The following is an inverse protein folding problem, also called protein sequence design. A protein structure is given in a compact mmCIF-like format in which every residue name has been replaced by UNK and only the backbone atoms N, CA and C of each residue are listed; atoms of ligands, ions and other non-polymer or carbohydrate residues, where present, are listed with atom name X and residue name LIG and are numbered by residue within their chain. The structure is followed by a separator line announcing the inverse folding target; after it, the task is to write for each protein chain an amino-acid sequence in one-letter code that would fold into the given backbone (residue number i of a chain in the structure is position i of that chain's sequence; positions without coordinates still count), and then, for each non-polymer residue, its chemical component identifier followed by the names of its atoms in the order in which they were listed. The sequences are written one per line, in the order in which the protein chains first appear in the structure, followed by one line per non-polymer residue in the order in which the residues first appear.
data_IF_643632641830
#
_entry.id   IF_643632641830
#
_cell.length_a   1.000
_cell.length_b   1.000
_cell.length_c   1.000
_cell.angle_alpha   90.00
_cell.angle_beta   90.00
_cell.angle_gamma   90.00
#
_symmetry.space_group_name_H-M   'P 1'
#
loop_
_entity.id
_entity.type
_entity.pdbx_description
1 polymer ?
#
# COMPACT_ATOMS: atom_id res chain seq x y z
N UNK A 1 8.99 -14.77 -5.94
CA UNK A 1 9.35 -14.50 -4.39
C UNK A 1 9.60 -16.04 -3.63
N UNK A 2 10.02 -16.46 -3.22
CA UNK A 2 10.26 -17.80 -2.11
C UNK A 2 9.16 -17.59 -0.94
N UNK A 3 9.05 -18.94 -1.24
CA UNK A 3 8.12 -18.85 0.20
C UNK A 3 8.34 -18.59 1.73
N UNK A 4 9.66 -18.75 2.08
CA UNK A 4 10.17 -17.76 2.96
C UNK A 4 9.73 -16.15 3.27
N UNK A 5 10.28 -15.81 2.33
CA UNK A 5 9.46 -14.39 1.59
C UNK A 5 8.54 -13.68 1.61
N UNK A 6 7.50 -14.53 1.38
CA UNK A 6 6.23 -14.53 1.83
C UNK A 6 5.54 -15.17 3.09
N UNK A 7 6.62 -15.73 3.77
CA UNK A 7 5.68 -15.40 5.01
C UNK A 7 6.50 -14.44 6.00
N UNK A 8 6.99 -13.34 5.58
CA UNK A 8 7.49 -12.11 6.09
C UNK A 8 6.70 -11.05 5.64
N UNK A 9 6.52 -10.81 4.25
CA UNK A 9 5.95 -10.00 3.50
C UNK A 9 4.69 -9.80 3.57
N UNK A 10 3.85 -10.99 3.87
CA UNK A 10 2.51 -11.11 3.82
C UNK A 10 1.90 -10.27 5.93
N UNK A 11 2.82 -10.73 6.74
CA UNK A 11 2.57 -10.58 7.91
C UNK A 11 3.01 -8.50 8.13
N UNK A 12 3.91 -8.26 6.74
CA UNK A 12 4.14 -7.17 6.93
C UNK A 12 2.98 -6.16 6.69
N UNK A 13 2.97 -7.00 4.98
CA UNK A 13 2.13 -5.59 4.82
C UNK A 13 0.29 -5.64 5.88
N UNK A 14 0.02 -6.67 6.61
CA UNK A 14 -0.99 -6.28 7.66
C UNK A 14 -0.91 -5.61 8.47
N UNK A 15 0.37 -6.12 9.12
CA UNK A 15 0.57 -5.10 10.31
C UNK A 15 0.65 -4.04 9.71
N UNK A 16 1.27 -2.97 8.76
CA UNK A 16 1.42 -2.13 8.51
C UNK A 16 0.07 -1.54 7.78
N UNK A 17 -0.75 -2.33 7.23
CA UNK A 17 -2.50 -1.60 7.24
C UNK A 17 -2.75 -1.69 8.79
N UNK A 18 -3.21 -2.79 9.73
CA UNK A 18 -3.39 -2.67 10.74
C UNK A 18 -3.22 -1.17 11.54
N UNK A 19 -1.92 -0.98 11.26
CA UNK A 19 -1.47 -0.28 11.77
C UNK A 19 -2.01 1.29 11.81
N UNK A 20 -2.23 1.81 10.40
CA UNK A 20 -2.86 2.62 9.60
C UNK A 20 -3.93 2.54 9.39
N UNK A 21 -4.97 1.91 9.03
CA UNK A 21 -6.32 1.97 8.43
C UNK A 21 -7.32 1.64 9.90
N UNK A 22 -6.19 -0.07 9.95
CA UNK A 22 -6.95 -0.43 11.69
C UNK A 22 -7.48 -1.44 11.04
N UNK A 23 -8.52 -2.99 12.02
CA UNK A 23 -8.77 -3.80 11.89
C UNK A 23 -9.79 -4.46 12.26
N UNK A 24 -10.75 -5.19 11.94
CA UNK A 24 -11.59 -5.86 12.46
C UNK A 24 -11.00 -6.97 13.73
N UNK A 25 -11.95 -7.09 14.95
CA UNK A 25 -11.22 -8.22 15.75
C UNK A 25 -11.62 -9.52 15.65
N UNK A 26 -11.37 -10.71 16.34
CA UNK A 26 -12.18 -11.77 16.31
C UNK A 26 -14.16 -11.43 16.41
N UNK A 27 -14.39 -10.72 17.14
CA UNK A 27 -16.09 -10.73 17.25
C UNK A 27 -16.19 -9.67 16.34
N UNK A 28 -15.73 -9.12 15.52
CA UNK A 28 -16.28 -8.61 14.19
C UNK A 28 -16.43 -7.11 14.50
N UNK A 29 -15.63 -6.32 16.02
CA UNK A 29 -15.52 -5.11 16.05
C UNK A 29 -14.62 -4.09 15.63
N UNK A 30 -14.58 -2.84 15.46
CA UNK A 30 -13.66 -2.32 14.43
C UNK A 30 -12.86 -1.34 15.26
N UNK A 31 -11.37 -1.52 15.52
CA UNK A 31 -10.62 -1.08 15.83
C UNK A 31 -9.62 0.11 14.86
N UNK A 32 -10.20 1.16 15.13
CA UNK A 32 -9.57 2.19 14.15
C UNK A 32 -7.97 2.47 14.46
N UNK A 33 -7.12 2.33 13.33
CA UNK A 33 -6.23 2.67 12.72
C UNK A 33 -5.60 3.91 13.41
N UNK A 34 -4.61 4.44 13.38
CA UNK A 34 -3.76 5.76 13.38
C UNK A 34 -3.83 6.88 12.51
N UNK A 35 -4.86 6.52 11.38
CA UNK A 35 -5.54 7.57 10.50
C UNK A 35 -6.74 8.07 10.69
N UNK A 36 -7.34 7.29 11.34
CA UNK A 36 -9.00 7.14 12.19
C UNK A 36 -8.70 8.27 13.34
N UNK A 37 -7.39 7.88 14.28
CA UNK A 37 -7.42 8.94 15.36
C UNK A 37 -6.51 10.10 14.86
N UNK A 38 -6.24 10.14 13.88
CA UNK A 38 -5.57 11.44 13.16
C UNK A 38 -6.58 12.36 12.74
N UNK A 39 -7.91 11.23 11.68
CA UNK A 39 -8.95 12.34 11.45
C UNK A 39 -9.79 12.46 12.54
N UNK A 40 -10.36 12.10 13.67
CA UNK A 40 -10.78 12.09 14.95
C UNK A 40 -10.22 13.58 15.63
N UNK A 41 -9.00 13.75 15.56
CA UNK A 41 -7.97 14.58 16.31
C UNK A 41 -8.41 16.22 15.60
N UNK A 42 -9.13 15.60 14.04
CA UNK A 42 -8.64 17.32 13.12
C UNK A 42 -10.27 17.58 13.41
N UNK A 43 -11.51 16.66 13.96
CA UNK A 43 -12.95 16.73 14.47
C UNK A 43 -13.78 16.33 13.29
N UNK A 44 -13.13 15.11 12.45
CA UNK A 44 -14.12 14.45 11.93
C UNK A 44 -14.57 13.19 12.73
N UNK A 45 -15.50 12.72 12.94
CA UNK A 45 -15.98 10.96 13.11
C UNK A 45 -16.70 10.20 12.25
N UNK A 46 -17.30 9.03 12.39
CA UNK A 46 -18.27 8.30 11.42
C UNK A 46 -19.27 8.10 12.33
N UNK A 47 -19.50 8.40 13.60
CA UNK A 47 -20.58 7.85 14.56
C UNK A 47 -21.35 9.33 14.86
N UNK A 48 -20.56 10.59 14.83
CA UNK A 48 -20.85 11.99 15.39
C UNK A 48 -21.07 13.12 14.20
N UNK A 49 -21.60 14.37 14.65
CA UNK A 49 -21.79 15.33 14.03
C UNK A 49 -19.76 15.87 14.10
N UNK A 50 -19.36 16.28 12.89
CA UNK A 50 -18.04 16.95 12.59
C UNK A 50 -17.78 18.50 13.70
N UNK A 51 -16.68 18.72 14.17
CA UNK A 51 -17.00 19.89 14.62
C UNK A 51 -16.56 20.91 13.95
N UNK A 52 -17.05 22.04 13.44
CA UNK A 52 -16.73 23.00 12.54
C UNK A 52 -15.98 23.33 12.07
N UNK A 53 -14.60 23.72 11.25
CA UNK A 53 -13.39 23.47 11.15
C UNK A 53 -12.92 24.87 11.36
N UNK A 54 -13.62 25.90 11.59
CA UNK A 54 -12.91 27.12 12.32
C UNK A 54 -12.70 27.29 14.01
N UNK A 55 -13.68 25.99 14.74
CA UNK A 55 -13.61 25.81 16.16
C UNK A 55 -12.66 24.22 16.52
N UNK A 56 -12.08 24.27 15.38
CA UNK A 56 -10.65 23.06 15.68
C UNK A 56 -9.39 24.08 16.30
N UNK A 57 -9.00 23.17 17.05
CA UNK A 57 -7.59 24.18 17.03
C UNK A 57 -6.72 23.41 16.68
N UNK A 58 -6.25 23.69 15.13
CA UNK A 58 -5.14 22.80 14.24
C UNK A 58 -3.92 23.51 14.86
N UNK A 59 -2.95 22.29 14.81
CA UNK A 59 -1.60 22.41 15.58
C UNK A 59 -0.76 22.83 14.69
N UNK A 60 -1.13 22.66 13.17
CA UNK A 60 -0.14 22.73 12.22
C UNK A 60 -1.00 23.11 10.65
N UNK A 61 -0.51 23.95 9.65
CA UNK A 61 -1.22 24.43 9.09
C UNK A 61 -1.26 23.00 7.66
N UNK A 62 -0.44 21.89 8.10
CA UNK A 62 -1.13 20.49 7.33
C UNK A 62 -1.74 19.79 7.78
N UNK A 63 -2.41 19.93 9.34
CA UNK A 63 -3.66 19.43 9.96
C UNK A 63 -5.11 20.49 9.42
N UNK A 64 -4.34 21.90 8.84
CA UNK A 64 -5.62 22.74 8.22
C UNK A 64 -6.29 21.86 7.27
N UNK A 65 -4.66 22.07 6.39
CA UNK A 65 -4.83 21.71 4.94
C UNK A 65 -5.89 20.38 4.94
N UNK A 66 -5.38 19.12 5.86
CA UNK A 66 -6.04 17.60 5.79
C UNK A 66 -7.37 18.32 6.33
N UNK A 67 -7.64 18.94 6.88
CA UNK A 67 -9.58 18.93 7.34
C UNK A 67 -9.83 19.54 6.19
N UNK A 68 -9.74 20.70 5.57
CA UNK A 68 -10.04 20.92 3.72
C UNK A 68 -10.21 20.23 3.01
N UNK A 69 -8.99 18.95 2.89
CA UNK A 69 -9.38 18.08 1.75
C UNK A 69 -10.18 16.86 1.90
N UNK A 70 -10.21 16.00 3.36
CA UNK A 70 -11.54 15.63 3.94
C UNK A 70 -12.29 16.16 3.87
N UNK A 71 -13.13 17.47 4.11
CA UNK A 71 -14.28 17.86 3.73
C UNK A 71 -15.04 17.91 2.40
N UNK A 72 -13.88 18.74 1.71
CA UNK A 72 -14.24 18.54 0.07
C UNK A 72 -14.61 16.85 -0.36
N UNK A 73 -13.89 16.00 0.20
CA UNK A 73 -14.06 14.23 -0.11
C UNK A 73 -15.16 14.42 0.48
N UNK A 74 -15.92 14.45 1.92
CA UNK A 74 -17.15 13.73 2.17
C UNK A 74 -18.39 14.51 1.73
N UNK A 75 -18.16 15.81 1.44
CA UNK A 75 -19.04 16.54 0.34
C UNK A 75 -19.73 15.95 -0.65
N UNK A 76 -18.30 15.58 -1.55
CA UNK A 76 -18.44 14.86 -2.73
C UNK A 76 -19.21 13.46 -2.66
N UNK A 77 -18.96 12.99 -1.70
CA UNK A 77 -19.56 11.30 -1.59
C UNK A 77 -21.06 11.57 -1.07
N UNK A 78 -21.44 12.52 -0.38
CA UNK A 78 -22.36 13.10 -0.23
C UNK A 78 -22.88 13.23 -1.28
N UNK A 79 -23.20 14.25 -2.09
CA UNK A 79 -23.89 14.49 -3.00
C UNK A 79 -23.62 13.21 -3.98
N UNK A 80 -22.82 12.24 -4.19
CA UNK A 80 -23.06 10.57 -5.09
C UNK A 80 -23.83 10.04 -3.75
N UNK A 81 -24.36 10.15 -2.47
CA UNK A 81 -25.43 9.81 -2.48
C UNK A 81 -24.60 8.63 -1.04
N UNK A 82 -23.16 8.68 -0.78
CA UNK A 82 -22.81 7.78 -0.16
C UNK A 82 -22.66 8.09 1.12
N UNK A 83 -23.38 6.84 2.58
CA UNK A 83 -23.11 7.47 3.68
C UNK A 83 -22.04 8.24 4.07
N UNK A 84 -21.88 8.81 4.86
CA UNK A 84 -21.07 9.35 5.76
C UNK A 84 -19.74 8.53 6.45
N UNK A 85 -20.49 7.69 7.13
CA UNK A 85 -19.59 5.85 7.66
C UNK A 85 -18.99 5.71 6.06
N UNK A 86 -19.26 5.19 5.39
CA UNK A 86 -18.28 4.42 4.28
C UNK A 86 -17.83 5.62 3.78
N UNK A 87 -18.01 6.86 2.95
CA UNK A 87 -16.98 8.31 2.82
C UNK A 87 -15.77 7.54 3.79
N UNK A 88 -15.96 8.33 5.21
CA UNK A 88 -15.22 7.85 5.86
C UNK A 88 -14.10 6.32 5.80
N UNK A 89 -14.93 5.24 5.85
CA UNK A 89 -14.06 4.28 5.89
C UNK A 89 -13.62 4.26 4.43
N UNK A 90 -13.68 4.13 3.45
CA UNK A 90 -12.93 4.60 2.24
C UNK A 90 -12.19 5.60 2.09
N UNK A 91 -11.73 6.91 2.36
CA UNK A 91 -10.84 7.70 2.89
C UNK A 91 -9.47 7.64 3.57
N UNK A 92 -10.45 6.75 4.72
CA UNK A 92 -9.11 5.83 5.49
C UNK A 92 -8.50 5.30 5.14
N UNK A 93 -9.13 4.22 4.43
CA UNK A 93 -8.45 2.97 3.68
C UNK A 93 -7.83 3.30 2.72
N UNK A 94 -8.26 4.08 1.67
CA UNK A 94 -7.04 5.42 0.24
C UNK A 94 -5.94 5.80 0.66
N UNK A 95 -6.47 6.28 2.26
CA UNK A 95 -5.07 7.42 2.45
C UNK A 95 -3.73 6.45 3.36
N UNK A 96 -4.27 5.22 3.81
CA UNK A 96 -3.58 4.08 4.59
C UNK A 96 -2.85 3.36 3.37
N UNK A 97 -3.64 2.79 1.73
CA UNK A 97 -2.79 2.18 0.98
C UNK A 97 -1.49 2.99 0.85
N UNK A 98 -2.44 4.40 -0.01
CA UNK A 98 -1.38 5.59 -0.14
C UNK A 98 0.20 5.85 0.59
N UNK A 99 -0.51 5.66 1.76
CA UNK A 99 1.24 5.58 2.38
C UNK A 99 1.80 4.54 2.56
N UNK A 100 1.38 3.04 2.71
CA UNK A 100 1.82 1.99 2.90
C UNK A 100 2.65 1.79 1.36
N UNK A 101 1.94 1.88 0.48
CA UNK A 101 2.27 1.58 -0.84
C UNK A 101 3.48 2.52 -1.41
N UNK A 102 3.64 3.91 -0.95
CA UNK A 102 4.60 4.95 -1.33
C UNK A 102 5.63 4.67 -0.59
N UNK A 103 5.43 4.05 0.47
CA UNK A 103 6.78 3.66 1.56
C UNK A 103 7.16 2.12 1.03
N UNK A 104 6.42 1.31 0.70
CA UNK A 104 6.81 0.08 -0.11
C UNK A 104 7.95 -0.13 -1.31
N UNK A 105 7.00 1.12 -1.95
CA UNK A 105 8.05 1.10 -3.45
C UNK A 105 8.78 1.56 -3.30
N UNK A 106 9.36 2.93 -2.46
CA UNK A 106 10.64 3.16 -2.08
C UNK A 106 11.80 2.51 -1.45
N UNK A 107 11.20 1.63 -0.60
CA UNK A 107 11.81 0.31 -0.39
C UNK A 107 11.97 -0.89 -1.11
N UNK A 108 11.46 -1.08 -1.57
CA UNK A 108 11.65 -1.93 -2.91
C UNK A 108 12.79 -1.55 -3.98
N UNK A 109 12.72 -0.13 -4.49
CA UNK A 109 13.35 0.75 -5.53
C UNK A 109 14.99 0.47 -4.42
N UNK A 110 15.15 1.00 -3.40
CA UNK A 110 16.24 1.55 -2.35
C UNK A 110 17.08 -0.18 -2.44
N UNK A 111 16.27 -1.19 -2.01
CA UNK A 111 16.65 -2.92 -2.15
C UNK A 111 17.60 -3.18 -3.42
N UNK A 112 16.87 -2.69 -4.39
CA UNK A 112 17.30 -2.77 -5.87
C UNK A 112 18.44 -2.22 -6.40
N UNK A 113 18.79 -1.27 -5.21
CA UNK A 113 19.35 -0.33 -5.85
C UNK A 113 19.05 0.73 -6.70
N UNK A 114 18.44 1.20 -7.26
CA UNK A 114 17.65 2.14 -7.89
C UNK A 114 17.76 3.71 -7.73
N UNK A 115 17.49 3.47 -6.58
CA UNK A 115 17.32 4.66 -5.62
C UNK A 115 18.63 5.08 -4.15
N UNK A 116 19.01 5.87 -4.25
CA UNK A 116 19.48 6.04 -2.58
C UNK A 116 18.86 5.91 -0.82
N UNK A 117 19.33 5.07 -0.65
CA UNK A 117 18.55 4.70 0.78
C UNK A 117 17.22 6.30 1.29
N UNK A 118 16.17 6.23 1.09
CA UNK A 118 14.81 6.86 1.73
C UNK A 118 14.20 6.57 2.85
N UNK A 119 13.76 4.93 3.33
CA UNK A 119 12.85 4.59 3.90
C UNK A 119 14.09 3.95 5.13
N UNK A 120 15.09 3.07 4.05
CA UNK A 120 15.66 2.00 4.99
C UNK A 120 16.65 2.53 6.58
N UNK A 121 16.69 2.81 7.56
CA UNK A 121 17.69 2.84 8.42
C UNK A 121 18.93 2.29 9.08
N UNK A 122 19.81 2.98 8.86
CA UNK A 122 21.08 2.33 9.75
C UNK A 122 21.58 3.00 10.76
N UNK A 123 22.57 2.11 11.55
CA UNK A 123 23.25 2.36 12.95
C UNK A 123 23.93 3.65 12.32
N UNK A 124 24.76 3.61 11.22
CA UNK A 124 25.97 4.06 10.75
C UNK A 124 25.43 5.77 10.45
N UNK A 125 24.12 6.09 10.54
CA UNK A 125 23.26 7.39 10.18
C UNK A 125 22.82 7.77 11.43
N UNK A 126 22.93 6.84 12.35
CA UNK A 126 21.97 6.90 14.09
C UNK A 126 20.62 6.77 14.11
N UNK A 127 20.78 5.91 13.41
CA UNK A 127 19.50 5.23 13.03
C UNK A 127 18.19 6.02 11.96
N UNK A 128 18.90 6.79 11.20
CA UNK A 128 18.42 7.62 10.13
C UNK A 128 18.57 6.69 8.52
N UNK A 129 17.57 7.42 7.72
CA UNK A 129 17.88 6.68 6.34
C UNK A 129 19.10 7.65 6.44
N UNK A 130 19.69 7.50 4.62
CA UNK A 130 20.77 7.58 4.16
C UNK A 130 20.64 9.73 3.69
N UNK A 131 19.29 9.38 3.17
CA UNK A 131 18.32 11.03 2.43
C UNK A 131 18.27 11.59 4.08
N UNK A 132 17.55 11.11 5.18
CA UNK A 132 17.14 12.01 5.91
C UNK A 132 18.71 12.61 6.80
N UNK A 133 19.64 11.45 6.81
CA UNK A 133 21.12 12.17 7.25
C UNK A 133 21.34 13.29 6.31
N UNK A 134 21.61 12.83 5.50
CA UNK A 134 21.72 13.85 4.38
C UNK A 134 21.06 15.30 4.66
N UNK A 135 19.63 15.11 4.57
CA UNK A 135 19.09 16.44 4.58
C UNK A 135 19.09 17.13 5.99
N UNK A 136 19.42 16.02 7.41
CA UNK A 136 19.92 17.10 8.56
C UNK A 136 21.07 17.27 8.49
N UNK A 137 22.25 16.88 7.69
CA UNK A 137 23.40 18.29 7.86
C UNK A 137 23.26 19.49 6.34
N UNK A 138 22.70 19.65 5.74
CA UNK A 138 22.63 20.31 4.80
C UNK A 138 21.22 21.49 5.27
N UNK A 139 20.11 20.81 5.95
CA UNK A 139 19.38 21.88 6.35
C UNK A 139 18.64 21.29 7.67
N UNK A 140 19.49 21.51 8.56
CA UNK A 140 19.39 21.16 10.22
C UNK A 140 18.26 21.95 10.89
N UNK A 141 17.94 22.97 10.52
CA UNK A 141 16.38 23.89 10.58
C UNK A 141 14.88 23.31 10.37
N UNK A 142 14.65 21.96 9.47
CA UNK A 142 13.96 21.14 9.09
C UNK A 142 13.78 19.89 9.56
N UNK A 143 15.09 19.81 11.21
CA UNK A 143 14.93 18.66 11.70
C UNK A 143 14.88 19.00 13.08
N UNK A 144 14.04 20.17 13.59
CA UNK A 144 14.20 20.79 14.53
C UNK A 144 12.60 20.17 15.34
N UNK A 145 11.68 19.75 14.61
CA UNK A 145 10.22 19.38 14.83
C UNK A 145 10.26 18.16 15.42
N UNK A 146 9.10 18.01 16.17
CA UNK A 146 8.76 16.48 16.49
C UNK A 146 8.68 15.52 15.94
N UNK A 147 8.66 15.75 14.54
CA UNK A 147 9.05 14.46 13.65
C UNK A 147 10.91 13.93 13.39
N UNK A 148 11.55 15.13 13.66
CA UNK A 148 12.85 14.98 13.18
C UNK A 148 13.26 15.34 12.02
N UNK A 149 12.34 15.83 10.57
CA UNK A 149 12.34 16.46 9.61
C UNK A 149 11.72 15.35 8.30
N UNK A 150 11.15 13.95 9.10
CA UNK A 150 10.95 12.91 8.47
C UNK A 150 10.23 13.42 7.23
N UNK A 151 9.03 14.18 7.70
CA UNK A 151 8.05 14.19 6.93
C UNK A 151 8.76 15.29 5.94
N UNK A 152 9.57 16.21 6.01
CA UNK A 152 10.63 16.79 4.81
C UNK A 152 11.34 15.86 4.26
N UNK A 153 11.98 14.93 4.59
CA UNK A 153 12.23 14.01 3.84
C UNK A 153 11.47 12.91 2.56
N UNK A 154 10.66 12.67 3.22
CA UNK A 154 9.42 11.96 2.30
C UNK A 154 8.71 13.09 1.20
N UNK A 155 8.76 14.48 1.63
CA UNK A 155 8.19 15.02 0.73
C UNK A 155 9.05 15.64 -0.54
N UNK A 156 10.71 15.74 0.11
CA UNK A 156 12.40 15.61 -0.82
C UNK A 156 11.78 14.44 -1.41
N UNK A 157 11.17 13.49 -1.30
CA UNK A 157 11.70 12.10 -2.12
C UNK A 157 10.57 11.97 -3.01
N UNK A 158 9.12 12.41 -2.64
CA UNK A 158 7.73 12.16 -3.02
C UNK A 158 8.41 13.28 -4.60
N UNK A 159 8.52 14.22 -3.93
CA UNK A 159 8.32 15.37 -4.95
C UNK A 159 9.51 14.96 -6.37
N UNK A 160 10.40 14.45 -5.50
CA UNK A 160 11.53 14.04 -7.06
C UNK A 160 10.85 12.76 -7.90
N UNK A 161 10.13 11.93 -7.08
CA UNK A 161 10.26 10.58 -7.82
C UNK A 161 8.63 10.93 -8.70
N UNK A 162 8.08 12.03 -8.40
CA UNK A 162 6.93 12.54 -8.92
C UNK A 162 6.90 12.95 -10.07
N UNK A 163 8.00 12.98 -10.61
CA UNK A 163 8.59 13.66 -11.93
C UNK A 163 8.56 12.32 -13.29
N UNK A 164 9.01 10.80 -12.25
CA UNK A 164 9.20 9.85 -13.41
C UNK A 164 7.50 9.15 -12.82
N UNK A 165 6.86 9.43 -11.65
CA UNK A 165 6.03 8.31 -11.35
C UNK A 165 4.96 9.01 -11.07
N UNK A 166 4.37 9.83 -11.41
CA UNK A 166 3.28 11.34 -10.97
C UNK A 166 2.13 10.75 -10.42
N UNK A 167 1.48 9.77 -10.98
CA UNK A 167 0.68 8.66 -10.50
C UNK A 167 0.76 8.17 -9.20
N UNK A 168 2.06 8.06 -8.88
CA UNK A 168 2.48 7.14 -7.16
C UNK A 168 2.29 7.99 -6.33
N UNK A 169 3.37 9.44 -6.77
CA UNK A 169 4.58 10.01 -5.81
C UNK A 169 3.63 11.39 -5.83
N UNK A 170 2.68 11.97 -6.52
CA UNK A 170 1.83 13.27 -6.49
C UNK A 170 2.10 13.63 -5.30
N UNK A 171 3.20 14.91 -4.91
CA UNK A 171 2.95 15.43 -3.60
C UNK A 171 0.98 15.80 -3.13
N UNK A 172 0.27 16.52 -4.30
CA UNK A 172 -0.64 16.87 -4.15
C UNK A 172 -1.94 15.82 -4.29
N UNK A 173 -1.94 14.36 -3.99
CA UNK A 173 -3.07 13.76 -4.08
C UNK A 173 -3.59 14.10 -2.94
N UNK A 174 -4.91 13.64 -2.75
CA UNK A 174 -5.60 14.01 -1.17
C UNK A 174 -5.23 13.40 -0.94
N UNK A 175 -5.29 11.71 -0.92
CA UNK A 175 -5.07 10.31 -0.08
C UNK A 175 -3.51 10.79 0.77
N UNK A 176 -2.81 12.18 0.57
CA UNK A 176 -1.40 12.20 1.29
C UNK A 176 -1.52 13.61 2.32
N UNK A 177 -2.98 14.45 2.34
CA UNK A 177 -2.76 15.23 3.02
C UNK A 177 -3.10 15.10 4.66
N UNK A 178 -3.89 13.93 4.68
CA UNK A 178 -3.95 13.31 5.82
C UNK A 178 -2.67 12.41 5.96
N UNK A 179 -2.00 13.44 6.92
CA UNK A 179 -0.65 12.62 7.34
C UNK A 179 -0.94 11.49 8.54
N UNK A 180 -0.11 10.34 8.36
CA UNK A 180 -0.04 9.68 10.00
C UNK A 180 0.78 10.23 11.01
N UNK A 181 0.13 9.88 12.04
CA UNK A 181 1.00 10.24 13.38
C UNK A 181 2.78 9.79 13.38
N UNK A 182 3.75 10.61 13.39
CA UNK A 182 4.90 10.69 13.51
C UNK A 182 5.33 9.22 14.05
N UNK A 183 4.61 8.87 15.19
CA UNK A 183 4.90 7.44 15.87
C UNK A 183 4.28 6.46 15.03
N UNK A 184 3.26 6.63 14.28
CA UNK A 184 3.03 5.37 13.06
C UNK A 184 4.25 5.76 12.06
N UNK A 185 4.24 6.54 11.26
CA UNK A 185 5.15 6.67 10.38
C UNK A 185 6.32 5.95 10.71
N UNK A 186 7.03 6.21 12.02
CA UNK A 186 8.47 5.75 12.59
C UNK A 186 8.11 4.14 12.52
N UNK A 187 6.84 3.38 13.28
CA UNK A 187 7.17 1.97 13.46
C UNK A 187 6.72 1.30 12.25
N UNK A 188 6.12 2.22 11.01
CA UNK A 188 5.70 2.01 9.73
C UNK A 188 7.72 1.62 8.95
N UNK A 189 8.12 2.45 9.05
CA UNK A 189 9.70 2.77 8.75
C UNK A 189 10.74 1.85 9.03
N UNK A 190 10.20 1.49 10.42
CA UNK A 190 10.88 0.45 11.29
C UNK A 190 11.10 -0.98 10.71
N UNK A 191 9.47 -1.20 11.01
CA UNK A 191 8.95 -2.64 10.25
C UNK A 191 9.43 -2.56 8.52
N UNK A 192 9.55 -1.59 7.71
CA UNK A 192 10.09 -1.79 6.41
C UNK A 192 11.76 -1.77 6.37
N UNK A 193 13.13 -1.20 7.05
CA UNK A 193 14.20 -1.47 7.61
C UNK A 193 14.43 -2.54 8.07
N UNK A 194 13.45 -3.22 8.79
CA UNK A 194 14.14 -4.65 8.87
C UNK A 194 14.73 -4.20 11.08
N UNK A 195 14.38 -3.28 11.29
CA UNK A 195 14.94 -2.70 12.50
C UNK A 195 14.00 -3.16 13.50
N UNK A 196 12.78 -3.33 13.21
CA UNK A 196 11.91 -4.01 14.09
C UNK A 196 11.35 -5.39 13.33
N UNK A 197 10.56 -6.24 14.44
CA UNK A 197 10.30 -7.64 13.62
C UNK A 197 8.71 -7.92 13.27
N UNK A 198 8.36 -8.64 11.94
CA UNK A 198 7.22 -8.38 12.04
C UNK A 198 6.13 -9.79 12.52
N UNK A 199 5.85 -8.91 13.63
CA UNK A 199 4.72 -9.69 14.74
C UNK A 199 5.37 -11.46 14.55
N UNK A 200 7.02 -11.47 15.20
CA UNK A 200 7.38 -12.60 15.68
C UNK A 200 7.87 -13.42 14.41
N UNK A 201 7.73 -13.15 13.47
CA UNK A 201 8.22 -13.63 12.49
C UNK A 201 9.61 -13.29 11.93
N UNK A 202 10.28 -12.45 12.31
CA UNK A 202 11.71 -12.02 12.41
C UNK A 202 11.71 -10.53 11.54
N UNK A 203 12.96 -9.97 11.35
CA UNK A 203 12.74 -8.87 10.40
C UNK A 203 12.80 -8.82 8.88
N UNK A 204 12.35 -7.69 8.63
CA UNK A 204 12.08 -7.58 6.99
C UNK A 204 13.49 -7.23 6.17
N UNK A 205 14.17 -8.45 6.06
CA UNK A 205 15.45 -8.33 5.06
C UNK A 205 15.05 -7.67 3.53
N UNK A 206 16.37 -7.11 3.00
CA UNK A 206 16.12 -7.29 1.53
C UNK A 206 16.19 -7.82 0.68
N UNK A 207 16.05 -9.05 0.96
CA UNK A 207 15.77 -10.15 -0.07
C UNK A 207 14.44 -9.93 -0.23
N UNK A 208 13.21 -9.84 0.72
CA UNK A 208 11.61 -9.35 0.31
C UNK A 208 11.87 -8.33 -0.66
N UNK A 209 12.51 -7.70 -0.27
CA UNK A 209 11.90 -5.97 -1.15
C UNK A 209 12.88 -6.29 -2.95
N UNK A 210 13.58 -7.16 -3.01
CA UNK A 210 14.65 -7.17 -4.24
C UNK A 210 14.01 -8.36 -4.91
N UNK A 211 12.75 -9.26 -4.40
CA UNK A 211 12.05 -10.21 -4.79
C UNK A 211 11.18 -9.27 -6.25
N UNK A 212 11.28 -9.86 -7.43
CA UNK A 212 10.72 -8.64 -8.62
C UNK A 212 9.07 -8.60 -8.16
N UNK A 213 8.47 -9.55 -7.94
CA UNK A 213 7.06 -9.84 -7.55
C UNK A 213 6.90 -8.96 -6.05
N UNK A 214 7.51 -8.59 -5.24
CA UNK A 214 7.12 -8.14 -4.28
C UNK A 214 6.47 -7.20 -4.00
N UNK A 215 6.16 -6.16 -5.16
CA UNK A 215 5.18 -5.16 -4.80
C UNK A 215 3.68 -5.63 -5.33
N UNK A 216 3.95 -6.69 -6.32
CA UNK A 216 2.53 -7.46 -6.42
C UNK A 216 1.93 -8.09 -5.71
N UNK A 217 2.79 -9.38 -4.59
CA UNK A 217 2.38 -9.56 -3.76
C UNK A 217 2.08 -8.96 -2.30
N UNK A 218 2.59 -7.74 -2.46
CA UNK A 218 1.99 -6.88 -1.30
C UNK A 218 0.28 -6.34 -1.93
N UNK A 219 0.53 -5.85 -2.63
CA UNK A 219 -1.06 -5.11 -3.19
C UNK A 219 -2.19 -6.37 -3.08
N UNK A 220 -1.79 -7.65 -3.25
CA UNK A 220 -2.88 -8.86 -2.42
C UNK A 220 -3.06 -8.83 -1.21
N UNK A 221 -1.80 -9.35 -0.89
CA UNK A 221 -1.91 -9.16 0.78
C UNK A 221 -2.66 -7.94 1.44
N UNK A 222 -2.30 -6.80 1.33
CA UNK A 222 -2.92 -5.94 1.56
C UNK A 222 -4.40 -5.94 1.67
N UNK A 223 -5.17 -6.60 0.17
CA UNK A 223 -6.48 -6.25 -0.11
C UNK A 223 -7.09 -7.60 0.39
N UNK A 224 -6.62 -8.80 1.03
CA UNK A 224 -6.64 -10.09 1.55
C UNK A 224 -8.04 -10.02 2.46
N UNK A 225 -8.08 -9.15 3.72
CA UNK A 225 -8.74 -9.01 4.59
C UNK A 225 -10.38 -8.42 3.91
N UNK A 226 -10.21 -7.58 3.03
CA UNK A 226 -11.83 -7.17 2.10
C UNK A 226 -12.12 -8.14 1.46
N UNK A 227 -10.99 -8.48 0.59
CA UNK A 227 -11.59 -9.20 0.02
C UNK A 227 -12.23 -10.44 0.64
N UNK A 228 -12.17 -11.09 1.69
CA UNK A 228 -12.74 -11.96 2.77
C UNK A 228 -13.78 -11.49 2.88
N UNK A 229 -14.17 -10.44 3.60
CA UNK A 229 -15.23 -9.51 3.83
C UNK A 229 -16.37 -9.62 2.74
N UNK A 230 -15.73 -8.98 1.67
CA UNK A 230 -16.75 -9.09 0.34
C UNK A 230 -17.31 -10.56 0.06
N UNK A 231 -16.75 -11.15 -0.01
CA UNK A 231 -17.02 -12.35 0.07
C UNK A 231 -17.68 -13.24 0.46
N UNK A 232 -17.57 -13.17 1.90
CA UNK A 232 -18.27 -13.52 3.11
C UNK A 232 -19.95 -12.39 3.01
N UNK A 233 -20.07 -11.36 2.82
CA UNK A 233 -21.12 -10.91 2.14
C UNK A 233 -21.66 -11.43 1.19
N UNK A 234 -21.06 -12.04 0.12
CA UNK A 234 -21.42 -12.55 -0.92
C UNK A 234 -22.49 -13.72 -0.37
N UNK A 235 -21.87 -14.55 -0.16
CA UNK A 235 -22.11 -16.48 0.94
C UNK A 235 -22.91 -15.84 1.34
N UNK A 236 -23.14 -15.27 2.62
CA UNK A 236 -24.24 -15.11 3.77
C UNK A 236 -25.81 -14.83 3.54
N UNK A 237 -25.53 -12.93 2.77
CA UNK A 237 -26.59 -11.82 2.36
C UNK A 237 -26.71 -12.13 0.74
N UNK A 238 -26.45 -12.89 0.20
CA UNK A 238 -26.61 -13.12 -1.07
C UNK A 238 -26.43 -11.25 -1.90
N UNK A 239 -25.29 -10.45 -1.73
CA UNK A 239 -24.82 -9.35 -2.22
C UNK A 239 -24.10 -9.23 -3.49
N UNK A 240 -24.53 -8.02 -4.02
CA UNK A 240 -23.85 -8.10 -5.64
C UNK A 240 -22.67 -7.52 -4.92
N UNK A 241 -20.98 -7.83 -5.94
CA UNK A 241 -20.06 -6.82 -5.81
C UNK A 241 -20.29 -5.87 -6.54
N UNK A 242 -20.34 -4.81 -6.29
CA UNK A 242 -20.05 -3.61 -7.01
C UNK A 242 -19.68 -2.16 -6.42
N UNK A 243 -19.25 -1.21 -7.21
CA UNK A 243 -18.57 -0.12 -6.29
C UNK A 243 -17.13 -0.20 -5.58
N UNK A 244 -16.61 -0.01 -4.75
CA UNK A 244 -15.63 -0.24 -3.61
C UNK A 244 -15.27 -1.97 -3.75
N UNK A 245 -16.09 -2.35 -4.05
CA UNK A 245 -16.18 -3.92 -3.49
C UNK A 245 -15.86 -4.82 -4.69
N UNK A 246 -15.30 -3.90 -6.25
CA UNK A 246 -14.77 -4.93 -7.33
C UNK A 246 -13.26 -4.96 -7.43
N UNK A 247 -12.87 -3.67 -6.65
CA UNK A 247 -11.33 -3.85 -6.58
C UNK A 247 -10.52 -5.05 -5.82
N UNK A 248 -10.67 -4.91 -4.53
CA UNK A 248 -10.69 -6.66 -3.88
C UNK A 248 -10.59 -7.85 -4.29
N UNK A 249 -12.15 -7.92 -5.02
CA UNK A 249 -12.90 -9.05 -5.53
C UNK A 249 -11.85 -9.77 -6.88
N UNK A 250 -11.86 -8.47 -7.94
CA UNK A 250 -11.10 -8.64 -8.74
C UNK A 250 -9.95 -8.37 -9.54
N UNK A 251 -9.06 -7.77 -8.43
CA UNK A 251 -7.88 -7.09 -9.63
C UNK A 251 -6.60 -7.83 -8.40
N UNK A 252 -6.68 -8.95 -8.92
CA UNK A 252 -5.61 -10.31 -8.45
C UNK A 252 -4.18 -10.51 -9.32
N UNK A 253 -3.28 -10.44 -8.51
CA UNK A 253 -2.01 -10.22 -9.39
C UNK A 253 -1.76 -11.30 -9.54
N UNK A 254 -0.69 -11.74 -11.27
CA UNK A 254 -0.67 -12.07 -11.87
C UNK A 254 1.05 -13.20 -11.39
N UNK A 255 0.76 -14.37 -11.12
CA UNK A 255 2.27 -15.26 -10.77
C UNK A 255 2.93 -15.04 -11.90
N UNK A 256 4.58 -14.91 -11.67
CA UNK A 256 5.49 -14.71 -12.22
C UNK A 256 5.22 -16.25 -13.18
N UNK A 257 5.31 -16.87 -12.76
CA UNK A 257 4.83 -18.41 -13.59
C UNK A 257 3.59 -18.32 -15.21
N UNK A 258 2.92 -17.91 -14.35
CA UNK A 258 1.82 -17.80 -15.45
C UNK A 258 2.26 -16.48 -16.72
N UNK A 259 3.17 -15.70 -16.11
CA UNK A 259 3.69 -14.32 -16.84
C UNK A 259 4.62 -15.13 -18.02
N UNK A 260 5.57 -15.67 -17.59
CA UNK A 260 6.60 -16.41 -18.13
C UNK A 260 6.19 -17.98 -19.18
N UNK A 261 4.66 -18.75 -18.71
CA UNK A 261 3.99 -19.64 -19.60
C UNK A 261 3.47 -18.62 -21.05
N UNK A 262 2.60 -17.58 -20.43
CA UNK A 262 2.38 -16.45 -21.77
C UNK A 262 3.48 -16.05 -22.51
N UNK A 263 4.06 -15.51 -21.71
CA UNK A 263 5.58 -14.74 -22.92
C UNK A 263 6.06 -16.16 -23.79
N UNK A 264 6.17 -17.05 -23.07
CA UNK A 264 6.83 -18.60 -23.86
C UNK A 264 5.94 -18.44 -25.04
N UNK A 265 4.32 -19.05 -24.51
CA UNK A 265 3.52 -18.97 -25.76
C UNK A 265 3.53 -18.06 -26.55
N UNK A 266 3.27 -16.86 -26.22
CA UNK A 266 3.57 -15.78 -27.78
C UNK A 266 4.88 -15.46 -28.33
N UNK A 267 5.99 -16.14 -27.69
CA UNK A 267 7.03 -16.04 -28.56
C UNK A 267 7.29 -17.41 -28.78
N UNK A 268 6.68 -18.45 -29.13
CA UNK A 268 6.69 -20.31 -29.94
C UNK A 268 6.64 -19.05 -30.92
N UNK A 269 7.28 -19.89 -32.26
CA UNK A 269 7.34 -19.41 -33.83
C UNK A 269 6.00 -20.33 -34.12
N UNK A 270 5.32 -19.86 -35.08
CA UNK A 270 4.03 -20.03 -35.53
C UNK A 270 4.20 -21.17 -36.36
N UNK A 271 5.39 -22.49 -36.23
CA UNK A 271 5.77 -23.37 -37.34
C UNK A 271 6.15 -24.51 -36.31
N UNK A 272 5.76 -25.16 -35.04
CA UNK A 272 5.49 -26.65 -34.47
C UNK A 272 4.05 -27.00 -35.45
N UNK A 273 4.11 -27.49 -36.33
CA UNK A 273 3.12 -28.38 -37.16
C UNK A 273 2.72 -29.27 -36.40
N UNK A 274 1.23 -29.65 -35.68
CA UNK A 274 0.70 -30.82 -35.69
C UNK A 274 1.12 -32.12 -36.86
N UNK A 275 2.02 -32.41 -37.05
CA UNK A 275 2.29 -32.88 -38.25
C UNK A 275 2.40 -34.47 -37.57
N UNK A 276 1.28 -35.31 -37.19
CA UNK A 276 1.08 -36.66 -36.95
C UNK A 276 0.78 -36.92 -38.52
N UNK A 277 1.49 -37.38 -39.16
CA UNK A 277 0.87 -37.75 -40.70
C UNK A 277 1.18 -39.71 -40.03
N UNK A 278 0.31 -40.26 -39.65
CA UNK A 278 -0.44 -41.56 -39.99
C UNK A 278 -0.51 -41.64 -41.20
N UNK A 279 0.12 -42.18 -41.74
CA UNK A 279 0.21 -43.02 -43.45
C UNK A 279 0.00 -44.60 -43.12
N UNK A 280 -1.33 -44.72 -43.03
CA UNK A 280 -2.01 -46.03 -42.72
C UNK A 280 -1.84 -46.61 -44.45
N UNK A 281 -0.86 -47.15 -44.75
CA UNK A 281 -0.66 -47.97 -46.08
C UNK A 281 -1.29 -49.57 -46.25
N UNK A 282 -2.40 -49.10 -46.67
CA UNK A 282 -3.39 -50.55 -47.20
C UNK A 282 -2.76 -50.90 -48.88
N UNK A 283 -1.59 -51.79 -48.63
CA UNK A 283 -1.40 -52.51 -49.15
C UNK A 283 -2.72 -53.98 -49.39
N UNK A 284 -3.31 -53.96 -50.41
CA UNK A 284 -4.05 -55.10 -50.71
C UNK A 284 -3.65 -55.34 -51.66
N UNK A 285 -2.92 -56.31 -52.81
CA UNK A 285 -3.73 -57.03 -53.66
C UNK A 285 -2.81 -58.64 -53.67
N UNK A 286 -2.80 -59.81 -53.59
CA UNK A 286 -3.19 -60.83 -54.44
C UNK A 286 -2.06 -61.06 -55.11
N UNK A 287 -1.26 -62.43 -54.88
CA UNK A 287 -1.29 -63.50 -55.46
C UNK A 287 -0.91 -64.66 -54.38
#
# INVERSE_FOLDING_TARGET
MEAEQKKILKPLCLTVRHLLEGRYDEHGNWHGGDLEERMNALGVWWDREPILADKVPFRSPEDRHAREVIDAYLALREDAGISRRDAIEEFVRETAYTWANRLLVLRCMEARDLIDGVVATKEVYGGRSLAHHRLAQRHPELCRGEDGGLFAVLDEAFSFHAKNLPLLYDPKAPAVALRPSVAALKKCIGLLSGTESVNGNGPATDEVFVAPDALGWAYQYWNTEEKDRVFEKVRTKKAKIAGADIIPATCIYTESYMVKFSSRTRLAPPGWGCTRTRTFRRSGSTT
#
